data_IF_576663035835
#
_entry.id   IF_576663035835
#
_cell.length_a   1.000
_cell.length_b   1.000
_cell.length_c   1.000
_cell.angle_alpha   90.00
_cell.angle_beta   90.00
_cell.angle_gamma   90.00
#
_symmetry.space_group_name_H-M   'P 1'
#
loop_
_entity.id
_entity.type
_entity.pdbx_description
1 polymer ?
#
# COMPACT_ATOMS: atom_id res chain seq x y z
N UNK A 1 -41.57 -12.08 32.27
CA UNK A 1 -41.04 -10.70 32.37
C UNK A 1 -41.57 -10.24 33.80
N UNK A 2 -40.71 -9.33 34.62
CA UNK A 2 -41.00 -8.79 35.53
C UNK A 2 -40.88 -7.22 35.88
N UNK A 3 -41.56 -6.58 36.04
CA UNK A 3 -41.49 -4.88 36.31
C UNK A 3 -40.26 -4.82 37.01
N UNK A 4 -39.56 -3.34 36.94
CA UNK A 4 -38.54 -3.11 37.36
C UNK A 4 -38.72 -2.77 39.06
N UNK A 5 -39.77 -2.14 39.33
CA UNK A 5 -39.92 -1.89 40.61
C UNK A 5 -40.22 -2.94 41.51
N UNK A 6 -41.27 -4.21 40.96
CA UNK A 6 -41.30 -5.06 41.84
C UNK A 6 -40.21 -6.12 42.15
N UNK A 7 -39.46 -6.10 41.08
CA UNK A 7 -38.14 -7.01 41.29
C UNK A 7 -37.46 -6.21 42.78
N UNK A 8 -37.41 -4.37 42.52
CA UNK A 8 -36.15 -4.06 43.35
C UNK A 8 -36.57 -4.58 44.91
N UNK A 9 -38.30 -3.86 44.97
CA UNK A 9 -38.54 -4.03 46.24
C UNK A 9 -38.62 -5.60 47.06
N UNK A 10 -38.43 -6.26 46.38
CA UNK A 10 -38.44 -7.28 46.78
C UNK A 10 -36.98 -8.55 47.03
N UNK A 11 -36.21 -7.75 46.46
CA UNK A 11 -34.51 -8.00 46.45
C UNK A 11 -33.93 -7.43 47.30
N UNK A 12 -33.70 -6.28 46.92
CA UNK A 12 -32.44 -5.21 47.50
C UNK A 12 -32.77 -4.76 48.78
N UNK A 13 -31.46 -4.90 49.49
CA UNK A 13 -31.74 -3.30 50.28
C UNK A 13 -30.40 -1.82 50.16
N UNK A 14 -29.40 -2.15 49.49
CA UNK A 14 -28.34 -1.23 49.89
C UNK A 14 -27.52 -1.37 48.03
N UNK A 15 -27.56 -2.52 47.21
CA UNK A 15 -26.56 -2.40 46.22
C UNK A 15 -27.70 -2.79 44.92
N UNK A 16 -27.84 -2.12 44.02
CA UNK A 16 -28.55 -1.96 43.20
C UNK A 16 -28.19 -2.62 41.29
N UNK A 17 -27.89 -3.84 41.10
CA UNK A 17 -27.52 -4.52 40.31
C UNK A 17 -28.43 -5.12 39.53
N UNK A 18 -28.89 -4.47 37.87
CA UNK A 18 -29.85 -4.25 37.25
C UNK A 18 -29.57 -5.07 36.05
N UNK A 19 -29.07 -6.34 36.16
CA UNK A 19 -28.63 -6.67 34.84
C UNK A 19 -29.82 -7.85 34.43
N UNK A 20 -31.14 -7.22 34.69
CA UNK A 20 -32.18 -8.67 34.13
C UNK A 20 -33.27 -7.50 33.17
N UNK A 21 -33.59 -8.27 32.58
CA UNK A 21 -34.53 -7.28 30.96
C UNK A 21 -35.73 -6.97 31.88
N UNK A 22 -35.72 -5.86 32.85
CA UNK A 22 -36.94 -5.51 33.45
C UNK A 22 -37.16 -4.40 32.68
N UNK A 23 -38.42 -4.19 33.00
CA UNK A 23 -39.30 -3.18 31.83
C UNK A 23 -39.79 -2.11 32.84
N UNK A 24 -40.00 -0.82 32.16
CA UNK A 24 -41.24 -0.12 33.10
C UNK A 24 -40.22 1.16 33.98
N UNK A 25 -41.60 1.68 34.86
CA UNK A 25 -40.72 2.45 35.46
C UNK A 25 -39.81 2.65 36.91
N UNK A 26 -38.39 2.78 37.10
CA UNK A 26 -38.11 2.47 38.17
C UNK A 26 -37.47 3.86 39.08
N UNK A 27 -38.39 3.81 40.18
CA UNK A 27 -37.96 4.92 41.45
C UNK A 27 -37.38 4.56 42.13
N UNK A 28 -35.76 4.69 42.10
CA UNK A 28 -35.14 5.08 43.25
C UNK A 28 -35.08 5.95 44.36
N UNK A 29 -35.96 6.42 44.37
CA UNK A 29 -35.86 7.64 45.73
C UNK A 29 -36.23 7.12 47.03
N UNK A 30 -36.92 6.25 47.79
CA UNK A 30 -37.00 5.66 48.91
C UNK A 30 -35.49 4.93 49.14
N UNK A 31 -34.52 4.99 48.17
CA UNK A 31 -33.49 4.56 48.67
C UNK A 31 -31.70 5.66 48.92
N UNK A 32 -32.26 6.71 49.49
CA UNK A 32 -31.15 7.72 49.52
C UNK A 32 -30.17 7.55 50.38
N UNK A 33 -29.55 6.28 50.58
CA UNK A 33 -28.31 5.56 50.69
C UNK A 33 -27.55 4.81 49.59
N UNK A 34 -28.31 4.94 47.82
CA UNK A 34 -27.69 4.16 47.06
C UNK A 34 -26.14 4.58 47.12
N UNK A 35 -25.36 3.93 46.29
CA UNK A 35 -23.87 4.22 46.17
C UNK A 35 -23.33 4.29 44.75
N UNK A 36 -24.20 3.26 44.40
CA UNK A 36 -24.09 2.95 42.91
C UNK A 36 -25.28 2.34 41.81
N UNK A 37 -25.87 2.64 41.54
CA UNK A 37 -26.63 2.08 40.05
C UNK A 37 -25.82 1.82 38.89
N UNK A 38 -26.11 0.13 39.20
CA UNK A 38 -25.68 -0.41 37.76
C UNK A 38 -26.99 -0.48 36.67
N UNK A 39 -27.69 -0.28 35.37
CA UNK A 39 -28.95 -0.67 35.26
C UNK A 39 -28.32 -1.51 33.49
N UNK A 40 -27.24 -1.64 33.39
CA UNK A 40 -26.29 -2.48 32.27
C UNK A 40 -26.92 -1.76 30.44
N UNK A 41 -27.06 -2.36 29.84
CA UNK A 41 -28.00 -2.20 28.41
C UNK A 41 -29.66 -3.14 28.10
N UNK A 42 -30.13 -1.61 29.04
CA UNK A 42 -31.72 -2.01 29.47
C UNK A 42 -32.32 -1.17 28.67
N UNK A 43 -33.31 -1.56 27.51
CA UNK A 43 -33.68 -0.69 26.69
C UNK A 43 -35.20 -0.62 26.88
N UNK A 44 -35.88 -1.55 27.91
CA UNK A 44 -36.90 -1.70 28.04
C UNK A 44 -37.19 -0.56 29.53
N UNK A 45 -35.96 0.26 30.16
CA UNK A 45 -36.29 1.15 31.20
C UNK A 45 -37.03 2.06 30.49
N UNK A 46 -38.39 2.57 30.53
CA UNK A 46 -39.00 3.77 29.90
C UNK A 46 -38.65 5.05 30.94
N UNK A 47 -38.29 4.93 31.98
CA UNK A 47 -37.59 6.40 33.07
C UNK A 47 -37.04 5.92 34.50
N UNK A 48 -36.34 6.35 34.67
CA UNK A 48 -35.32 6.33 35.99
C UNK A 48 -35.47 7.77 37.20
N UNK A 49 -35.96 7.36 38.00
CA UNK A 49 -35.84 8.26 38.87
C UNK A 49 -35.23 8.35 40.18
N UNK A 50 -34.36 8.94 40.76
CA UNK A 50 -33.40 8.67 41.71
C UNK A 50 -33.78 10.05 43.07
N UNK A 51 -33.46 9.43 44.27
CA UNK A 51 -33.66 10.47 45.06
C UNK A 51 -32.59 11.61 45.11
N UNK A 52 -32.92 12.70 46.17
CA UNK A 52 -31.93 13.76 45.90
C UNK A 52 -30.68 13.02 47.40
N UNK A 53 -29.70 11.92 46.18
CA UNK A 53 -28.97 11.51 46.67
C UNK A 53 -27.80 12.50 46.54
N UNK A 54 -26.35 12.10 46.86
CA UNK A 54 -25.08 13.03 46.58
C UNK A 54 -24.83 12.43 45.41
N UNK A 55 -24.13 13.85 44.60
CA UNK A 55 -23.85 13.44 43.05
C UNK A 55 -23.18 12.03 42.57
N UNK A 56 -24.26 11.84 42.29
CA UNK A 56 -23.96 10.38 41.64
C UNK A 56 -22.39 10.31 40.32
N UNK A 57 -21.62 10.22 40.74
CA UNK A 57 -20.26 10.30 40.16
C UNK A 57 -19.55 9.73 39.16
N UNK A 58 -20.66 8.84 38.34
CA UNK A 58 -20.21 8.29 37.34
C UNK A 58 -21.32 7.58 37.05
N UNK A 59 -22.15 7.63 35.68
CA UNK A 59 -22.68 6.62 34.63
C UNK A 59 -22.22 6.30 33.37
N UNK A 60 -21.99 5.30 33.31
CA UNK A 60 -21.59 4.44 31.61
C UNK A 60 -22.76 3.76 30.44
N UNK A 61 -23.50 4.23 29.70
CA UNK A 61 -23.84 3.93 28.34
C UNK A 61 -22.78 3.15 27.78
N UNK A 62 -22.71 1.55 28.00
CA UNK A 62 -21.41 1.05 26.85
C UNK A 62 -22.35 0.51 25.17
N UNK A 63 -22.41 1.05 24.18
CA UNK A 63 -22.72 0.87 22.83
C UNK A 63 -22.19 -0.32 22.21
N UNK A 64 -22.28 -1.54 22.70
CA UNK A 64 -21.58 -3.14 22.18
C UNK A 64 -22.03 -3.50 20.39
N UNK A 65 -23.72 -2.89 20.39
CA UNK A 65 -24.41 -3.28 18.85
C UNK A 65 -23.29 -2.11 17.78
N UNK A 66 -22.92 -1.21 18.07
CA UNK A 66 -21.97 -0.05 17.02
C UNK A 66 -20.91 -1.15 16.66
N UNK A 67 -19.51 -2.07 17.57
CA UNK A 67 -18.53 -1.95 17.83
C UNK A 67 -19.05 -3.85 16.88
N UNK A 68 -19.67 -4.31 17.32
CA UNK A 68 -20.16 -5.87 16.36
C UNK A 68 -20.64 -5.00 14.53
N UNK A 69 -20.98 -4.10 14.38
CA UNK A 69 -21.79 -3.55 13.64
C UNK A 69 -20.07 -3.02 12.29
N UNK A 70 -19.22 -2.63 13.36
CA UNK A 70 -18.31 -1.91 12.98
C UNK A 70 -17.16 -3.26 12.22
N UNK A 71 -17.32 -4.67 13.13
CA UNK A 71 -16.53 -5.41 13.41
C UNK A 71 -16.67 -6.10 11.75
N UNK A 72 -18.40 -6.34 11.26
CA UNK A 72 -18.87 -6.91 10.50
C UNK A 72 -18.42 -6.30 8.94
N UNK A 73 -18.43 -4.84 8.89
CA UNK A 73 -18.01 -3.98 8.12
C UNK A 73 -16.91 -4.42 7.48
N UNK A 74 -15.69 -4.12 8.65
CA UNK A 74 -14.46 -4.21 8.23
C UNK A 74 -14.12 -5.82 7.44
N UNK A 75 -14.74 -6.86 7.81
CA UNK A 75 -14.73 -8.40 7.64
C UNK A 75 -15.34 -8.05 6.14
N UNK A 76 -16.36 -7.40 5.77
CA UNK A 76 -16.82 -7.86 4.04
C UNK A 76 -16.11 -6.91 3.55
N UNK A 77 -15.77 -5.94 3.83
CA UNK A 77 -14.80 -4.46 3.24
C UNK A 77 -13.02 -5.17 3.37
N UNK A 78 -12.47 -6.23 3.74
CA UNK A 78 -11.41 -7.21 3.68
C UNK A 78 -11.64 -8.41 2.70
N UNK A 79 -13.06 -8.85 2.63
CA UNK A 79 -13.01 -10.07 2.26
C UNK A 79 -13.46 -9.92 0.61
N UNK A 80 -13.31 -8.81 -0.15
CA UNK A 80 -13.62 -8.39 -1.49
C UNK A 80 -12.14 -8.64 -2.14
N UNK A 81 -11.43 -8.22 -1.50
CA UNK A 81 -9.87 -7.80 -2.38
C UNK A 81 -8.89 -9.30 -1.68
N UNK A 82 -9.20 -10.24 -0.87
CA UNK A 82 -8.90 -11.43 -0.59
C UNK A 82 -9.25 -12.19 -1.97
N UNK A 83 -11.06 -12.53 -2.09
CA UNK A 83 -11.29 -13.41 -3.16
C UNK A 83 -11.28 -13.23 -4.26
N UNK A 84 -10.81 -11.53 -4.56
CA UNK A 84 -10.24 -10.91 -6.10
C UNK A 84 -9.00 -11.72 -6.24
N UNK A 85 -8.05 -11.49 -5.34
CA UNK A 85 -6.29 -12.52 -5.18
C UNK A 85 -6.67 -13.78 -5.32
N UNK A 86 -7.31 -14.55 -5.00
CA UNK A 86 -7.51 -16.27 -4.36
C UNK A 86 -7.81 -16.58 -6.50
N UNK A 87 -9.18 -15.51 -6.63
CA UNK A 87 -9.35 -15.82 -8.22
C UNK A 87 -8.17 -15.77 -9.13
N UNK A 88 -7.27 -14.80 -9.21
CA UNK A 88 -6.12 -14.68 -10.00
C UNK A 88 -5.83 -15.82 -9.46
N UNK A 89 -4.99 -16.02 -8.57
CA UNK A 89 -4.13 -17.43 -7.92
C UNK A 89 -4.62 -18.45 -8.81
N UNK A 90 -5.45 -18.81 -8.65
CA UNK A 90 -6.31 -20.08 -9.21
C UNK A 90 -6.49 -20.17 -10.73
N UNK A 91 -6.41 -19.24 -11.31
CA UNK A 91 -6.03 -18.43 -13.20
C UNK A 91 -4.41 -19.47 -12.96
N UNK A 92 -3.82 -18.75 -12.15
CA UNK A 92 -2.33 -19.29 -12.45
C UNK A 92 -1.64 -20.94 -11.87
N UNK A 93 -2.67 -20.78 -10.71
CA UNK A 93 -2.36 -22.36 -9.76
C UNK A 93 -3.21 -23.03 -9.68
N UNK A 94 -3.95 -23.54 -10.61
CA UNK A 94 -5.21 -24.31 -10.94
C UNK A 94 -4.93 -25.85 -9.72
N UNK A 95 -5.66 -26.32 -9.10
CA UNK A 95 -6.04 -26.87 -7.96
C UNK A 95 -4.80 -26.76 -7.01
N UNK A 96 -4.48 -25.09 -6.46
CA UNK A 96 -3.25 -25.56 -5.50
C UNK A 96 -4.16 -24.23 -4.48
N UNK A 97 -4.11 -24.47 -3.12
CA UNK A 97 -4.13 -23.72 -2.44
C UNK A 97 -3.92 -22.01 -2.60
N UNK A 98 -4.80 -21.22 -1.94
CA UNK A 98 -3.65 -19.71 -2.10
C UNK A 98 -2.77 -19.83 -1.18
N UNK A 99 -1.92 -19.02 -2.21
CA UNK A 99 -0.16 -18.57 -1.46
C UNK A 99 0.17 -17.20 -2.09
N UNK A 100 0.00 -16.24 -1.22
CA UNK A 100 0.29 -14.81 -1.73
C UNK A 100 1.54 -14.54 -2.27
N UNK A 101 2.47 -15.42 -2.06
CA UNK A 101 4.26 -15.53 -1.93
C UNK A 101 4.30 -15.99 -3.66
N UNK A 102 3.25 -16.92 -3.90
CA UNK A 102 3.49 -17.65 -4.91
C UNK A 102 3.07 -16.79 -6.16
N UNK A 103 1.84 -16.13 -5.57
CA UNK A 103 1.28 -15.36 -6.72
C UNK A 103 2.22 -14.17 -7.43
N UNK A 104 2.62 -13.38 -6.29
CA UNK A 104 3.33 -12.55 -6.29
C UNK A 104 4.89 -12.91 -7.22
N UNK A 105 5.35 -13.64 -6.81
CA UNK A 105 6.52 -14.36 -7.74
C UNK A 105 6.11 -14.48 -9.23
N UNK A 106 4.90 -15.27 -9.47
CA UNK A 106 4.59 -15.65 -10.76
C UNK A 106 4.42 -14.29 -11.83
N UNK A 107 3.93 -13.32 -10.89
CA UNK A 107 2.97 -12.13 -11.29
C UNK A 107 4.65 -11.23 -12.13
N UNK A 108 5.77 -11.47 -11.40
CA UNK A 108 6.90 -10.97 -10.98
C UNK A 108 7.54 -11.54 -12.53
N UNK A 109 7.76 -13.00 -12.45
CA UNK A 109 7.95 -13.99 -13.68
C UNK A 109 7.60 -13.82 -15.24
N UNK A 110 6.59 -13.33 -14.76
CA UNK A 110 5.41 -13.08 -15.94
C UNK A 110 5.76 -11.53 -16.82
N UNK A 111 6.17 -10.88 -15.54
CA UNK A 111 6.80 -9.41 -16.14
C UNK A 111 7.98 -9.60 -16.51
N UNK A 112 8.97 -10.49 -16.01
CA UNK A 112 10.37 -10.57 -16.69
C UNK A 112 10.17 -11.11 -18.27
N UNK A 113 9.47 -11.89 -18.47
CA UNK A 113 8.94 -12.63 -19.54
C UNK A 113 8.56 -11.69 -20.48
N UNK A 114 7.87 -10.58 -19.98
CA UNK A 114 7.13 -9.83 -21.17
C UNK A 114 8.12 -8.55 -21.42
N UNK A 115 8.95 -8.60 -20.59
CA UNK A 115 9.99 -7.38 -20.93
C UNK A 115 11.46 -7.88 -21.77
N UNK A 116 11.70 -8.86 -21.55
CA UNK A 116 13.12 -9.34 -22.15
C UNK A 116 13.33 -9.18 -23.02
N UNK A 117 11.90 -9.71 -24.03
CA UNK A 117 12.30 -9.74 -25.54
C UNK A 117 12.28 -8.31 -26.13
N UNK A 118 11.53 -7.24 -25.00
CA UNK A 118 11.34 -6.06 -25.24
C UNK A 118 12.70 -5.04 -25.46
N UNK A 119 13.41 -5.58 -24.35
CA UNK A 119 15.14 -5.38 -23.66
C UNK A 119 15.72 -5.38 -24.73
N UNK A 120 15.97 -7.19 -25.35
CA UNK A 120 16.60 -7.68 -26.56
C UNK A 120 16.79 -7.02 -27.74
N UNK A 121 15.41 -6.85 -27.83
CA UNK A 121 15.11 -6.15 -29.20
C UNK A 121 15.82 -4.52 -29.13
N UNK A 122 15.14 -3.64 -28.31
CA UNK A 122 15.51 -2.60 -28.04
C UNK A 122 17.45 -2.00 -27.94
N UNK A 123 18.14 -3.40 -27.16
CA UNK A 123 19.54 -2.85 -27.45
C UNK A 123 19.98 -3.86 -28.51
N UNK A 124 19.57 -4.33 -29.40
CA UNK A 124 19.61 -4.80 -31.08
C UNK A 124 20.11 -3.60 -31.86
N UNK A 125 18.63 -2.74 -31.57
CA UNK A 125 18.47 -1.44 -32.43
C UNK A 125 20.03 -0.34 -32.04
N UNK A 126 19.53 -0.30 -30.40
CA UNK A 126 21.61 0.53 -29.90
C UNK A 126 22.23 0.07 -30.69
N UNK A 127 22.89 -1.23 -30.59
CA UNK A 127 24.05 -1.58 -31.18
C UNK A 127 23.80 -1.42 -32.32
N UNK A 128 23.18 -1.47 -33.24
CA UNK A 128 23.03 -1.16 -34.84
C UNK A 128 23.69 0.81 -34.88
N UNK A 129 22.54 1.35 -34.39
CA UNK A 129 23.01 2.86 -34.25
C UNK A 129 24.62 3.35 -34.08
N UNK A 130 24.76 2.63 -32.72
CA UNK A 130 25.91 2.86 -32.08
C UNK A 130 27.30 2.18 -33.57
N UNK A 131 27.00 1.17 -34.29
CA UNK A 131 27.85 0.96 -35.30
C UNK A 131 27.96 1.91 -36.31
N UNK A 132 26.44 2.13 -37.11
CA UNK A 132 26.01 3.71 -37.61
C UNK A 132 26.97 4.61 -37.60
N UNK A 133 26.62 5.25 -36.13
CA UNK A 133 27.38 6.31 -35.59
C UNK A 133 28.79 6.64 -35.66
N UNK A 134 29.26 4.98 -35.21
CA UNK A 134 30.77 5.32 -35.10
C UNK A 134 31.26 5.16 -36.67
N UNK A 135 31.04 4.65 -37.59
CA UNK A 135 31.03 4.61 -38.67
C UNK A 135 31.12 6.28 -39.60
N UNK A 136 29.69 6.74 -39.18
CA UNK A 136 30.20 8.28 -39.38
C UNK A 136 30.64 9.07 -39.19
N UNK A 137 31.07 8.56 -37.37
CA UNK A 137 32.30 9.72 -36.59
C UNK A 137 33.54 9.61 -37.37
N UNK A 138 33.80 8.59 -38.15
CA UNK A 138 35.30 8.11 -38.55
C UNK A 138 36.19 8.09 -37.87
N UNK A 139 37.39 8.85 -37.93
CA UNK A 139 38.23 9.08 -36.59
C UNK A 139 37.81 9.69 -35.40
N UNK A 140 36.76 9.85 -35.21
CA UNK A 140 36.16 10.13 -34.15
C UNK A 140 35.06 8.89 -33.19
N UNK A 141 35.13 8.11 -33.78
CA UNK A 141 34.64 6.67 -33.00
C UNK A 141 34.91 6.23 -32.30
N UNK A 142 36.27 6.58 -31.12
CA UNK A 142 36.16 6.39 -29.91
C UNK A 142 35.46 7.62 -29.14
N UNK A 143 35.38 8.45 -29.41
CA UNK A 143 34.77 9.72 -28.56
C UNK A 143 32.90 9.13 -28.24
N UNK A 144 32.53 8.34 -29.64
CA UNK A 144 31.32 7.73 -29.46
C UNK A 144 31.27 7.01 -27.99
N UNK A 145 32.46 6.09 -27.83
CA UNK A 145 32.03 5.50 -27.00
C UNK A 145 32.50 5.78 -25.43
N UNK A 146 33.05 6.84 -25.56
CA UNK A 146 32.95 8.10 -24.79
C UNK A 146 32.20 8.49 -24.29
N UNK A 147 31.03 9.35 -25.12
CA UNK A 147 30.00 10.12 -24.75
C UNK A 147 28.76 8.78 -23.97
N UNK A 148 29.16 7.62 -24.69
CA UNK A 148 27.88 6.33 -24.43
C UNK A 148 28.09 6.18 -22.71
N UNK A 149 29.46 6.18 -22.44
CA UNK A 149 30.00 5.71 -21.37
C UNK A 149 29.47 6.72 -20.24
N UNK A 150 29.52 8.24 -20.37
CA UNK A 150 29.46 9.05 -19.64
C UNK A 150 27.91 8.80 -19.39
N UNK A 151 27.19 9.44 -20.68
CA UNK A 151 25.89 9.13 -20.55
C UNK A 151 25.31 8.57 -19.28
N UNK A 152 25.79 7.05 -19.33
CA UNK A 152 25.73 5.78 -18.73
C UNK A 152 25.66 6.01 -17.00
N UNK A 153 26.88 6.63 -17.31
CA UNK A 153 27.15 7.16 -15.37
C UNK A 153 26.34 8.64 -14.91
N UNK A 154 25.73 9.12 -16.40
CA UNK A 154 24.75 10.22 -15.89
C UNK A 154 23.51 9.90 -15.37
N UNK A 155 23.20 8.76 -15.80
CA UNK A 155 21.95 7.79 -15.66
C UNK A 155 21.77 7.13 -14.43
N UNK A 156 22.96 6.72 -14.41
CA UNK A 156 23.33 5.62 -13.00
C UNK A 156 23.58 6.14 -11.61
N UNK A 157 24.07 7.45 -12.12
CA UNK A 157 24.49 8.63 -10.77
C UNK A 157 23.49 8.84 -10.00
N UNK A 158 23.63 8.82 -8.51
CA UNK A 158 22.40 9.45 -7.93
C UNK A 158 22.66 10.70 -7.21
N UNK A 159 23.96 11.47 -7.21
CA UNK A 159 24.43 12.68 -6.92
C UNK A 159 24.69 13.49 -8.17
N UNK A 160 24.35 14.97 -7.39
CA UNK A 160 23.98 15.98 -8.17
C UNK A 160 25.32 16.23 -9.06
N UNK A 161 26.85 16.60 -7.92
CA UNK A 161 27.70 16.77 -8.88
C UNK A 161 28.47 15.84 -9.60
N UNK A 162 28.20 14.89 -9.53
CA UNK A 162 29.22 13.67 -9.97
C UNK A 162 28.31 13.75 -11.85
N UNK A 163 26.94 14.15 -11.84
CA UNK A 163 26.34 14.21 -12.58
C UNK A 163 26.35 15.27 -13.30
N UNK A 164 26.61 16.56 -13.16
CA UNK A 164 27.00 17.99 -13.11
C UNK A 164 28.49 18.12 -14.10
N UNK A 165 29.72 17.15 -13.32
CA UNK A 165 30.82 16.34 -14.30
C UNK A 165 30.46 16.36 -15.43
N UNK A 166 29.66 14.76 -15.41
CA UNK A 166 29.57 13.82 -16.74
C UNK A 166 28.69 14.34 -17.68
N UNK A 167 28.02 16.19 -17.55
CA UNK A 167 27.10 16.61 -18.36
C UNK A 167 28.20 17.47 -18.99
N UNK A 168 29.17 17.80 -18.20
CA UNK A 168 30.07 18.63 -18.92
C UNK A 168 31.20 18.24 -19.81
N UNK A 169 31.49 17.20 -19.38
CA UNK A 169 32.09 16.13 -20.86
C UNK A 169 31.29 15.57 -21.59
N UNK A 170 30.09 15.16 -21.36
CA UNK A 170 28.84 14.88 -22.84
C UNK A 170 29.03 16.18 -23.55
N UNK A 171 28.80 17.13 -23.39
CA UNK A 171 28.66 18.42 -24.16
C UNK A 171 29.85 18.47 -24.98
N UNK A 172 31.60 18.55 -24.05
CA UNK A 172 32.43 18.78 -24.51
C UNK A 172 32.63 17.36 -25.94
N UNK A 173 32.57 16.48 -25.82
CA UNK A 173 31.89 15.13 -26.64
C UNK A 173 30.75 15.40 -27.70
N UNK A 174 29.74 16.34 -27.62
CA UNK A 174 29.29 16.66 -28.76
C UNK A 174 29.57 17.46 -29.50
N UNK A 175 30.43 18.45 -28.74
CA UNK A 175 30.80 19.69 -29.65
C UNK A 175 32.20 19.12 -30.76
N UNK A 176 33.03 18.02 -29.79
CA UNK A 176 33.66 17.63 -31.13
C UNK A 176 33.28 16.41 -32.59
N UNK A 177 31.76 15.80 -32.25
CA UNK A 177 31.18 14.74 -32.85
C UNK A 177 30.24 15.86 -33.64
N UNK A 178 29.83 16.98 -33.59
CA UNK A 178 28.51 17.78 -34.60
C UNK A 178 29.84 18.06 -35.92
N UNK A 179 30.64 17.76 -35.91
CA UNK A 179 32.03 18.29 -37.36
C UNK A 179 31.31 16.87 -38.24
N UNK A 180 31.09 16.15 -37.75
CA UNK A 180 30.70 14.90 -38.44
C UNK A 180 29.51 13.64 -38.33
N UNK A 181 28.69 14.28 -37.30
CA UNK A 181 27.15 13.51 -36.92
C UNK A 181 26.15 14.96 -36.72
N UNK A 182 25.12 14.87 -37.78
CA UNK A 182 23.93 15.60 -36.92
C UNK A 182 23.75 15.41 -35.85
N UNK A 183 22.92 16.80 -35.05
CA UNK A 183 22.53 16.98 -33.82
C UNK A 183 21.46 15.99 -33.33
N UNK A 184 20.32 16.14 -34.68
CA UNK A 184 19.72 15.03 -34.38
C UNK A 184 19.88 13.59 -34.21
N UNK A 185 20.59 13.14 -34.83
CA UNK A 185 21.30 11.64 -34.86
C UNK A 185 22.12 11.63 -33.40
N UNK A 186 22.96 12.53 -33.11
CA UNK A 186 23.59 12.29 -31.57
C UNK A 186 22.65 12.04 -30.61
N UNK A 187 20.72 13.00 -30.59
CA UNK A 187 20.19 12.89 -29.84
C UNK A 187 19.67 11.49 -29.70
N UNK A 188 18.82 11.40 -31.03
CA UNK A 188 18.09 10.39 -31.58
C UNK A 188 19.63 8.85 -30.33
N UNK A 189 20.99 8.47 -30.63
CA UNK A 189 21.54 7.65 -30.32
C UNK A 189 21.09 7.71 -28.77
N UNK A 190 21.35 8.84 -27.86
CA UNK A 190 21.37 9.29 -26.39
C UNK A 190 19.93 9.25 -25.38
N UNK A 191 18.97 9.15 -26.52
CA UNK A 191 17.40 9.00 -26.49
C UNK A 191 17.50 7.33 -26.24
N UNK A 192 18.03 6.50 -27.26
CA UNK A 192 17.82 5.35 -27.63
C UNK A 192 18.63 4.92 -26.31
N UNK A 193 20.03 5.27 -25.68
CA UNK A 193 20.82 4.28 -25.15
C UNK A 193 20.00 5.07 -23.50
N UNK A 194 19.26 5.76 -23.21
CA UNK A 194 18.53 6.01 -21.80
C UNK A 194 17.52 5.05 -21.72
N UNK A 195 16.86 4.62 -22.63
CA UNK A 195 15.53 4.06 -23.14
C UNK A 195 16.26 2.90 -22.34
N UNK A 196 17.07 1.96 -23.49
CA UNK A 196 17.91 0.60 -23.22
C UNK A 196 17.73 0.19 -21.48
N UNK A 197 18.80 1.23 -20.81
CA UNK A 197 19.33 1.47 -20.03
C UNK A 197 18.46 1.42 -18.65
N UNK A 198 17.22 2.54 -18.73
CA UNK A 198 15.85 2.23 -17.52
C UNK A 198 14.85 0.85 -17.90
N UNK A 199 15.03 -0.13 -18.42
CA UNK A 199 14.25 -1.29 -19.44
C UNK A 199 15.52 -2.23 -18.60
N UNK A 200 16.73 -2.28 -19.10
CA UNK A 200 17.31 -2.80 -18.07
C UNK A 200 17.38 -2.97 -16.25
N UNK A 201 17.45 -1.28 -15.77
CA UNK A 201 16.92 -0.69 -14.57
C UNK A 201 15.76 -2.11 -13.93
N UNK A 202 14.80 -1.57 -14.58
CA UNK A 202 13.79 -2.18 -14.59
C UNK A 202 13.53 -3.83 -14.16
N UNK A 203 14.16 -4.43 -15.17
CA UNK A 203 13.84 -5.83 -15.37
C UNK A 203 15.26 -6.41 -14.05
N UNK A 204 16.27 -5.92 -13.87
CA UNK A 204 16.91 -6.01 -12.83
C UNK A 204 16.39 -5.94 -11.51
N UNK A 205 15.75 -4.87 -11.32
CA UNK A 205 15.19 -4.59 -10.44
C UNK A 205 13.82 -5.46 -9.76
N UNK A 206 12.97 -6.12 -10.90
CA UNK A 206 12.34 -7.26 -10.61
C UNK A 206 13.01 -8.57 -10.47
N UNK A 207 14.26 -9.15 -10.91
CA UNK A 207 15.26 -10.35 -11.07
C UNK A 207 15.44 -10.08 -9.48
N UNK A 208 15.92 -8.76 -8.95
CA UNK A 208 16.26 -8.69 -7.32
C UNK A 208 15.29 -9.25 -6.43
N UNK A 209 14.01 -8.55 -6.92
CA UNK A 209 12.94 -8.81 -5.98
C UNK A 209 12.51 -10.55 -5.81
N UNK A 210 12.98 -11.29 -7.02
CA UNK A 210 12.88 -12.77 -7.11
C UNK A 210 13.71 -13.61 -6.05
N UNK A 211 15.03 -12.40 -5.74
CA UNK A 211 16.17 -13.56 -5.41
C UNK A 211 16.07 -13.29 -3.72
N UNK A 212 15.41 -12.03 -2.95
CA UNK A 212 16.02 -11.65 -1.75
C UNK A 212 14.40 -12.37 -1.17
N UNK A 213 13.70 -13.05 -1.37
CA UNK A 213 12.74 -14.10 -0.80
C UNK A 213 12.78 -15.19 -0.54
#
# INVERSE_FOLDING_TARGET
>A
MSNAQEYIELNFPKNVVVDKNLEGHLDLSEYPNLICVDIGINSRLTSLKLAHSNPITWMSLFEVQDLQSQKQQIINDQQTPINQLQQLSNITFPNSPYNFTKLEQEIIRLKVQELAPQVRNESTKLAQLITETKSKAGHFSLVVDLLLENQKQIVQSNETSQRDKFSAKMEAYQTILINNLAEEELQKLLNKQTEVLKLEEHIESLQQNLTRQ
#
